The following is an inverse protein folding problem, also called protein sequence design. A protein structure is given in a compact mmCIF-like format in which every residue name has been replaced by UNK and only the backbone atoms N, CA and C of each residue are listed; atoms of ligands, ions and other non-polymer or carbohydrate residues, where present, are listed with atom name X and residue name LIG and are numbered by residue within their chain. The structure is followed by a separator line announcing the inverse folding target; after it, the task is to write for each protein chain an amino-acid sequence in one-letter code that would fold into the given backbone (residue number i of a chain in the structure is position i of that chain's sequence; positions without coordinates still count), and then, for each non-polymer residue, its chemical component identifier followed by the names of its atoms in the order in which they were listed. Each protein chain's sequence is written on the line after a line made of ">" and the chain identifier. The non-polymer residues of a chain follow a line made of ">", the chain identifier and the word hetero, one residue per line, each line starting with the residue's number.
data_IF_437932195004
#
_entry.id   IF_437932195004
#
_cell.length_a   1.000
_cell.length_b   1.000
_cell.length_c   1.000
_cell.angle_alpha   90.00
_cell.angle_beta   90.00
_cell.angle_gamma   90.00
#
_symmetry.space_group_name_H-M   'P 1'
#
loop_
_entity.id
_entity.type
_entity.pdbx_description
1 polymer ?
#
# COMPACT_ATOMS: atom_id res chain seq x y z
N UNK A 1 6.76 -6.97 -1.66
CA UNK A 1 5.66 -6.19 -0.97
C UNK A 1 5.99 -6.63 0.07
N UNK A 2 4.93 -5.84 1.14
CA UNK A 2 5.19 -6.03 2.70
C UNK A 2 3.65 -6.08 2.91
N UNK A 3 3.58 -7.47 3.88
CA UNK A 3 2.03 -7.78 4.32
C UNK A 3 2.20 -7.06 6.05
N UNK A 4 1.35 -6.43 6.30
CA UNK A 4 0.78 -5.92 7.38
C UNK A 4 -0.56 -6.70 8.23
N UNK A 5 0.38 -7.65 8.99
CA UNK A 5 -0.78 -8.81 9.40
C UNK A 5 -2.74 -8.31 9.85
N UNK A 6 -3.20 -8.57 9.29
CA UNK A 6 -4.64 -7.60 10.36
C UNK A 6 -4.91 -6.53 9.04
N UNK A 7 -3.78 -5.56 8.44
CA UNK A 7 -4.77 -4.67 7.82
C UNK A 7 -4.57 -4.78 6.08
N UNK A 8 -3.42 -5.42 5.86
CA UNK A 8 -2.94 -5.64 4.32
C UNK A 8 -2.05 -5.38 4.07
N UNK A 9 -1.14 -5.30 2.38
CA UNK A 9 -0.27 -5.83 1.84
C UNK A 9 -0.28 -4.69 0.69
N UNK A 10 1.18 -3.47 1.27
CA UNK A 10 2.24 -3.23 -0.09
C UNK A 10 2.79 -3.50 -0.82
N UNK A 11 2.41 -3.17 -2.01
CA UNK A 11 3.26 -3.86 -3.46
C UNK A 11 3.67 -2.37 -4.29
N UNK A 12 4.68 -2.99 -5.15
CA UNK A 12 5.16 -1.60 -6.05
C UNK A 12 4.84 -3.10 -7.54
N UNK A 13 4.01 -2.15 -8.09
CA UNK A 13 3.68 -2.76 -9.59
C UNK A 13 4.41 -1.88 -10.89
N UNK A 14 4.41 -3.01 -11.53
CA UNK A 14 4.94 -2.18 -13.05
C UNK A 14 3.87 -1.88 -14.20
N UNK A 15 3.72 -0.50 -14.34
CA UNK A 15 2.20 -0.13 -14.95
C UNK A 15 3.14 0.10 -16.36
N UNK A 16 2.57 0.17 -17.64
CA UNK A 16 2.98 0.12 -19.14
C UNK A 16 1.93 1.23 -19.26
N UNK A 17 3.13 2.69 -19.46
CA UNK A 17 2.35 3.66 -20.07
C UNK A 17 3.02 4.30 -21.59
N UNK A 18 1.57 4.32 -22.37
CA UNK A 18 2.10 4.66 -23.73
C UNK A 18 2.44 6.24 -23.88
N UNK A 19 4.00 6.44 -24.29
CA UNK A 19 4.33 7.68 -25.12
C UNK A 19 4.50 7.56 -26.29
N UNK A 20 3.13 8.28 -26.91
CA UNK A 20 2.97 8.75 -28.23
C UNK A 20 3.06 6.71 -29.38
N UNK A 21 3.68 7.02 -30.09
CA UNK A 21 3.60 5.95 -31.31
C UNK A 21 4.62 4.98 -31.28
N UNK A 22 5.75 5.40 -30.45
CA UNK A 22 6.66 4.14 -30.66
C UNK A 22 7.26 3.63 -29.17
N UNK A 23 6.87 5.00 -28.21
CA UNK A 23 7.37 4.82 -26.44
C UNK A 23 6.58 4.19 -25.66
N UNK A 24 6.99 2.50 -24.84
CA UNK A 24 6.56 2.67 -23.38
C UNK A 24 6.71 2.86 -22.59
N UNK A 25 6.67 3.33 -21.40
CA UNK A 25 7.46 3.57 -20.26
C UNK A 25 6.84 2.75 -19.26
N UNK A 26 7.75 1.96 -18.44
CA UNK A 26 7.21 0.98 -17.32
C UNK A 26 7.37 2.15 -16.15
N UNK A 27 6.65 2.75 -15.73
CA UNK A 27 5.71 3.37 -14.35
C UNK A 27 5.94 2.57 -13.25
N UNK A 28 6.74 2.79 -12.05
CA UNK A 28 6.11 2.06 -10.66
C UNK A 28 5.35 2.34 -10.12
N UNK A 29 4.09 1.78 -9.48
CA UNK A 29 2.82 2.08 -9.32
C UNK A 29 2.94 1.91 -7.59
N UNK A 30 2.63 2.37 -7.01
CA UNK A 30 2.58 1.91 -5.24
C UNK A 30 1.19 1.54 -5.49
N UNK A 31 0.54 -0.05 -4.82
CA UNK A 31 -0.73 -0.34 -4.39
C UNK A 31 -0.48 -0.86 -2.99
N UNK A 32 -1.83 -0.67 -2.47
CA UNK A 32 -2.21 -0.89 -1.20
C UNK A 32 -3.43 -1.99 -1.39
N UNK A 33 -3.41 -3.04 -0.97
CA UNK A 33 -3.98 -4.14 -1.02
C UNK A 33 -5.37 -4.84 0.41
N UNK A 34 -6.22 -4.36 0.62
CA UNK A 34 -6.75 -5.12 2.16
C UNK A 34 -6.61 -6.26 2.21
N UNK A 35 -6.59 -6.50 3.38
CA UNK A 35 -6.44 -7.96 4.05
C UNK A 35 -7.63 -8.25 5.03
N UNK A 36 -7.84 -7.56 5.25
CA UNK A 36 -9.07 -7.30 6.36
C UNK A 36 -10.36 -8.24 5.64
N UNK A 37 -11.06 -9.08 6.60
CA UNK A 37 -12.40 -9.82 6.24
C UNK A 37 -13.32 -8.66 5.92
N UNK A 38 -13.49 -7.69 5.23
CA UNK A 38 -14.68 -6.83 5.27
C UNK A 38 -15.05 -6.72 4.29
N UNK A 39 -15.15 -7.73 2.94
CA UNK A 39 -16.26 -7.32 2.17
C UNK A 39 -16.84 -8.61 1.27
N UNK A 40 -17.47 -9.17 1.04
CA UNK A 40 -17.99 -9.98 -0.19
C UNK A 40 -17.08 -9.45 -1.55
N UNK A 41 -17.16 -10.58 -2.05
CA UNK A 41 -16.60 -10.71 -3.34
C UNK A 41 -16.71 -9.88 -4.79
N UNK A 42 -16.24 -8.84 -5.22
CA UNK A 42 -16.85 -7.41 -6.04
C UNK A 42 -16.10 -6.52 -6.37
N UNK A 43 -15.48 -6.61 -7.92
CA UNK A 43 -14.97 -5.70 -8.54
C UNK A 43 -13.25 -4.98 -8.31
N UNK A 44 -13.18 -4.47 -7.48
CA UNK A 44 -11.26 -4.03 -7.26
C UNK A 44 -10.64 -4.54 -6.78
N UNK A 45 -10.96 -5.14 -5.38
CA UNK A 45 -9.73 -5.79 -4.63
C UNK A 45 -9.13 -7.10 -5.30
N UNK A 46 -9.87 -7.73 -5.95
CA UNK A 46 -9.51 -8.95 -6.23
C UNK A 46 -8.72 -9.23 -7.67
N UNK A 47 -8.81 -7.73 -8.44
CA UNK A 47 -7.87 -7.21 -9.49
C UNK A 47 -6.10 -6.86 -8.98
N UNK A 48 -6.52 -6.07 -7.74
CA UNK A 48 -5.04 -6.06 -6.96
C UNK A 48 -4.24 -7.15 -6.74
N UNK A 49 -4.74 -7.99 -6.22
CA UNK A 49 -4.18 -9.21 -5.93
C UNK A 49 -3.70 -10.12 -7.52
N UNK A 50 -4.43 -9.92 -8.15
CA UNK A 50 -4.03 -10.82 -9.75
C UNK A 50 -2.74 -9.79 -9.82
N UNK A 51 -2.82 -9.01 -9.89
CA UNK A 51 -1.81 -7.67 -10.34
C UNK A 51 -0.55 -7.96 -9.70
N UNK A 52 -0.28 -7.84 -8.03
CA UNK A 52 0.58 -8.30 -7.47
C UNK A 52 1.38 -9.63 -7.57
N UNK A 53 0.46 -11.16 -7.78
CA UNK A 53 0.53 -12.38 -8.23
C UNK A 53 1.34 -12.87 -9.43
N UNK A 54 0.55 -11.55 -10.64
CA UNK A 54 0.94 -11.52 -12.04
C UNK A 54 2.14 -11.48 -11.87
N UNK A 55 2.78 -10.02 -11.16
CA UNK A 55 4.07 -9.31 -11.32
C UNK A 55 5.08 -10.14 -10.40
N UNK A 56 4.86 -11.68 -9.80
CA UNK A 56 5.44 -12.16 -9.35
C UNK A 56 6.43 -11.50 -7.83
N UNK A 57 5.72 -10.54 -7.55
CA UNK A 57 6.04 -9.67 -6.81
C UNK A 57 6.36 -11.07 -5.50
N UNK A 58 7.21 -11.35 -4.56
CA UNK A 58 7.98 -11.64 -3.22
C UNK A 58 6.92 -10.89 -2.37
N UNK A 59 5.92 -11.61 -1.46
CA UNK A 59 5.34 -10.82 -0.41
C UNK A 59 6.39 -11.15 1.10
N UNK A 60 6.79 -10.25 1.83
CA UNK A 60 7.44 -10.46 3.17
C UNK A 60 6.32 -9.77 4.21
N UNK A 61 6.18 -10.87 5.31
CA UNK A 61 5.84 -10.03 6.32
C UNK A 61 6.48 -8.97 6.94
N UNK A 62 5.65 -7.77 7.58
CA UNK A 62 6.38 -6.92 8.20
C UNK A 62 7.48 -7.43 9.42
N UNK A 63 8.73 -6.63 9.14
CA UNK A 63 10.22 -7.15 9.52
C UNK A 63 10.16 -6.44 11.22
N UNK A 64 9.71 -6.86 11.78
CA UNK A 64 9.77 -6.16 13.53
C UNK A 64 11.17 -6.26 13.86
N UNK A 65 12.28 -7.10 13.68
CA UNK A 65 13.66 -6.79 13.75
C UNK A 65 14.01 -5.80 13.13
N UNK A 66 14.01 -5.49 12.05
CA UNK A 66 14.27 -4.06 11.36
C UNK A 66 14.06 -3.27 11.97
N UNK A 67 12.54 -2.82 11.98
CA UNK A 67 11.81 -2.22 12.71
C UNK A 67 12.22 -1.62 14.18
N UNK A 68 13.26 -2.40 14.82
CA UNK A 68 13.12 -2.36 16.63
C UNK A 68 14.23 -2.05 16.29
N UNK A 69 15.54 -2.23 15.32
CA UNK A 69 16.88 -1.44 15.03
C UNK A 69 16.50 0.03 14.64
N UNK A 70 15.49 -0.13 13.52
CA UNK A 70 15.85 1.58 13.29
C UNK A 70 15.15 2.13 14.41
N UNK A 71 13.88 1.95 15.18
CA UNK A 71 13.07 3.16 15.89
C UNK A 71 13.83 2.64 17.03
N UNK A 72 14.69 1.81 17.41
CA UNK A 72 15.37 1.70 18.81
C UNK A 72 14.37 1.05 20.16
N UNK A 73 13.49 0.68 19.84
CA UNK A 73 12.30 -0.18 20.45
C UNK A 73 12.17 -1.81 20.78
N UNK A 74 12.55 -2.42 21.75
CA UNK A 74 12.48 -3.48 22.01
C UNK A 74 10.95 -4.62 20.35
N UNK A 75 11.67 -5.64 19.81
CA UNK A 75 10.40 -6.27 18.62
C UNK A 75 10.06 -6.42 19.39
N UNK A 76 9.18 -6.89 20.54
CA UNK A 76 7.91 -7.10 21.18
C UNK A 76 6.85 -5.82 21.54
N UNK A 77 7.58 -5.12 21.61
CA UNK A 77 6.98 -3.73 22.11
C UNK A 77 6.54 -3.09 20.56
N UNK A 78 7.14 -2.86 19.60
CA UNK A 78 6.88 -2.58 18.08
C UNK A 78 5.51 -3.20 17.83
N UNK A 79 5.93 -4.64 18.13
CA UNK A 79 4.84 -5.34 17.74
C UNK A 79 3.57 -5.37 17.95
N UNK A 80 3.61 -5.07 19.38
CA UNK A 80 2.36 -4.99 20.29
C UNK A 80 1.93 -3.26 19.70
N UNK A 81 2.42 -2.69 19.52
CA UNK A 81 1.96 -1.24 18.85
C UNK A 81 1.35 -1.51 18.27
N UNK A 82 1.85 -2.09 17.20
CA UNK A 82 1.71 -2.19 15.23
C UNK A 82 0.03 -2.99 15.78
N UNK A 83 -0.03 -3.98 16.49
CA UNK A 83 -1.20 -5.17 16.25
C UNK A 83 -2.51 -3.99 17.25
N UNK A 84 -2.05 -3.65 18.39
CA UNK A 84 -3.42 -2.61 18.96
C UNK A 84 -3.32 -1.41 17.98
N UNK A 85 -2.53 -0.45 17.30
CA UNK A 85 -3.12 -0.03 16.43
C UNK A 85 -4.03 0.02 15.09
N UNK A 86 -3.96 -1.63 14.90
CA UNK A 86 -4.38 -2.27 13.60
C UNK A 86 -6.08 -2.62 14.11
N UNK A 87 -6.24 -3.24 15.16
CA UNK A 87 -7.15 -3.66 15.94
C UNK A 87 -8.10 -2.54 16.36
N UNK A 88 -7.30 -1.05 17.17
CA UNK A 88 -8.18 0.09 17.02
C UNK A 88 -9.12 0.36 16.02
N UNK A 89 -8.30 -0.05 14.24
CA UNK A 89 -8.79 1.15 13.54
C UNK A 89 -9.80 0.03 12.65
N UNK A 90 -9.54 -1.30 13.12
CA UNK A 90 -10.13 -2.39 12.76
C UNK A 90 -11.67 -2.02 13.87
N UNK A 91 -11.74 -1.88 14.57
CA UNK A 91 -13.29 -1.90 15.36
C UNK A 91 -13.95 -0.71 15.03
N UNK A 92 -13.28 0.34 14.98
CA UNK A 92 -14.01 1.69 14.40
C UNK A 92 -14.30 1.56 12.44
N UNK A 93 -13.99 0.70 12.06
CA UNK A 93 -14.02 0.58 10.81
C UNK A 93 -15.86 -0.84 10.38
N UNK A 94 -15.37 -1.70 11.42
CA UNK A 94 -16.89 -2.69 11.87
C UNK A 94 -18.04 -1.70 12.62
N UNK A 95 -17.79 -0.54 13.38
CA UNK A 95 -18.74 0.18 13.14
C UNK A 95 -19.21 1.46 12.34
N UNK A 96 -18.21 1.22 11.30
CA UNK A 96 -18.63 2.33 10.15
C UNK A 96 -18.63 3.50 10.48
N UNK A 97 -17.64 3.93 11.08
CA UNK A 97 -16.89 5.12 11.51
C UNK A 97 -15.97 5.93 10.55
N UNK A 98 -16.38 6.89 10.51
CA UNK A 98 -15.30 7.47 8.95
C UNK A 98 -13.95 7.83 9.60
N UNK A 99 -13.00 7.17 9.78
CA UNK A 99 -11.86 7.26 10.05
C UNK A 99 -10.87 7.26 8.87
N UNK A 100 -9.68 7.67 9.15
CA UNK A 100 -8.64 7.72 8.61
C UNK A 100 -7.51 6.78 8.86
N UNK A 101 -6.65 5.95 8.38
CA UNK A 101 -5.32 6.01 9.32
C UNK A 101 -3.99 6.46 8.01
N UNK A 102 -3.34 6.81 8.65
CA UNK A 102 -2.59 7.96 8.15
C UNK A 102 -1.07 7.26 8.10
N UNK A 103 -0.44 6.64 7.36
CA UNK A 103 0.81 6.09 6.87
C UNK A 103 1.78 7.24 6.40
N UNK A 104 2.58 7.95 7.55
CA UNK A 104 3.66 8.52 7.45
C UNK A 104 4.32 8.73 6.24
N UNK A 105 4.81 9.75 5.11
CA UNK A 105 5.43 9.29 4.11
C UNK A 105 4.81 8.34 3.43
N UNK A 106 3.89 8.00 3.31
CA UNK A 106 3.47 6.84 1.91
C UNK A 106 1.98 7.22 1.78
N UNK A 107 0.91 7.56 2.40
CA UNK A 107 -0.35 8.26 1.81
C UNK A 107 -1.22 7.90 3.31
N UNK A 108 -2.70 7.94 3.13
CA UNK A 108 -3.96 8.14 4.20
C UNK A 108 -4.72 6.79 3.18
N UNK A 109 -5.31 6.01 4.51
CA UNK A 109 -6.16 4.85 4.41
C UNK A 109 -7.29 5.74 4.85
N UNK A 110 -8.75 5.48 3.53
CA UNK A 110 -9.85 6.07 4.34
C UNK A 110 -11.18 5.22 4.08
N UNK A 111 -12.01 5.37 5.16
CA UNK A 111 -13.19 4.30 4.94
C UNK A 111 -14.34 5.51 4.12
N UNK A 112 -15.10 5.02 3.27
CA UNK A 112 -15.69 6.09 2.88
C UNK A 112 -17.32 4.86 2.24
N UNK A 113 -18.00 4.97 3.34
CA UNK A 113 -19.80 4.00 3.45
C UNK A 113 -18.43 2.92 3.72
N UNK A 114 -18.67 1.11 2.73
CA UNK A 114 -18.36 0.40 3.12
C UNK A 114 -16.99 0.15 2.30
N UNK A 115 -16.56 0.92 1.75
CA UNK A 115 -15.29 1.28 0.89
C UNK A 115 -14.15 1.69 1.47
N UNK A 116 -12.76 1.07 1.59
CA UNK A 116 -11.65 1.44 1.75
C UNK A 116 -10.79 1.98 0.75
N UNK A 117 -10.15 3.06 0.83
CA UNK A 117 -9.51 3.55 -0.38
C UNK A 117 -7.98 3.91 0.08
N UNK A 118 -6.50 3.79 -0.89
CA UNK A 118 -5.48 4.19 -0.07
C UNK A 118 -5.07 5.51 -1.36
N UNK A 119 -4.94 6.27 -0.57
CA UNK A 119 -4.73 7.62 -1.79
C UNK A 119 -3.00 7.75 -0.95
N UNK A 120 -2.02 7.54 -2.02
CA UNK A 120 -0.72 7.51 -1.70
C UNK A 120 -0.10 8.95 -2.13
N UNK A 121 0.62 9.67 -1.17
CA UNK A 121 0.92 11.27 -1.31
C UNK A 121 2.17 10.69 -2.93
N UNK A 122 2.12 12.50 -3.32
CA UNK A 122 2.71 12.91 -4.38
C UNK A 122 4.45 12.32 -4.21
N UNK A 123 4.90 12.92 -2.92
CA UNK A 123 6.00 12.45 -2.41
C UNK A 123 6.61 11.29 -2.32
N UNK A 124 5.92 10.01 -2.20
CA UNK A 124 5.63 8.44 -2.13
C UNK A 124 6.40 8.03 -3.41
N UNK A 125 5.17 8.55 -4.35
CA UNK A 125 4.71 8.13 -5.72
C UNK A 125 6.50 8.58 -6.32
N UNK A 126 6.59 10.07 -5.92
CA UNK A 126 8.14 10.85 -6.63
C UNK A 126 9.09 9.44 -6.24
N UNK A 127 9.45 9.38 -4.85
CA UNK A 127 10.40 8.66 -4.38
C UNK A 127 10.20 7.09 -5.25
N UNK A 128 9.45 6.33 -5.35
CA UNK A 128 9.65 5.49 -6.60
C UNK A 128 10.31 4.91 -8.05
N UNK A 129 9.91 6.53 -8.35
CA UNK A 129 10.16 7.00 -9.70
C UNK A 129 11.12 7.03 -10.34
N UNK A 130 12.24 6.66 -10.66
CA UNK A 130 14.05 7.30 -11.47
C UNK A 130 13.68 8.58 -12.04
N UNK A 131 14.66 9.76 -11.70
CA UNK A 131 14.45 11.08 -12.48
C UNK A 131 14.13 10.87 -13.59
N UNK A 132 14.97 10.10 -14.40
CA UNK A 132 14.48 9.79 -15.97
C UNK A 132 13.49 9.54 -16.45
N UNK A 133 12.24 8.50 -15.52
CA UNK A 133 11.28 8.18 -15.87
C UNK A 133 10.48 9.24 -15.43
N UNK A 134 10.70 10.02 -14.97
CA UNK A 134 9.29 11.28 -14.80
C UNK A 134 9.78 12.35 -16.16
N UNK A 135 11.27 12.78 -16.04
CA UNK A 135 11.09 13.60 -17.33
C UNK A 135 10.85 12.73 -18.51
N UNK A 136 10.96 11.83 -18.89
CA UNK A 136 10.29 10.62 -19.96
C UNK A 136 9.13 10.92 -20.08
N UNK A 137 8.27 10.99 -18.95
CA UNK A 137 6.38 11.17 -18.59
C UNK A 137 6.30 12.40 -18.81
N UNK A 138 7.26 13.77 -18.90
CA UNK A 138 6.74 14.99 -18.86
C UNK A 138 7.15 15.52 -20.26
N UNK A 139 7.64 15.09 -21.25
CA UNK A 139 8.19 15.28 -23.02
C UNK A 139 7.25 14.63 -23.74
N UNK A 140 6.09 13.75 -22.97
CA UNK A 140 4.72 13.41 -23.99
C UNK A 140 3.76 14.70 -23.84
#
# INVERSE_FOLDING_TARGET
>A
GVLVEGLGTFCIVQEPVHLGEEGLLLVRRPIFKLGMKMVPVGSAVALTLSLCLADRIKIEPLNYQVLSLFISFPRHIIQDCVEETIRLFSFHLEKKHNVAFVFRDIGVLTCQGDTLYMMFYASCIKRLEKRASLIAALRS
#
